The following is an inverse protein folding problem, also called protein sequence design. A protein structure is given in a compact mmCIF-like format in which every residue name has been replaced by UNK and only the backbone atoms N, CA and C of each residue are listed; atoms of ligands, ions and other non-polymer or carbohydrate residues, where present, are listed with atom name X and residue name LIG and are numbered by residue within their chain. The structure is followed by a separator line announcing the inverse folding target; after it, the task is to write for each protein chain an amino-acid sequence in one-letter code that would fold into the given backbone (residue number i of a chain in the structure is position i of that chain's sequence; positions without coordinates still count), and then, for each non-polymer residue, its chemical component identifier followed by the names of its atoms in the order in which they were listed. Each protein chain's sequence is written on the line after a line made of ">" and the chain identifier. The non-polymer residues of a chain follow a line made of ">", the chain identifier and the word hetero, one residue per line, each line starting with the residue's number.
data_IF_391939956355
#
_entry.id   IF_391939956355
#
_cell.length_a   1.000
_cell.length_b   1.000
_cell.length_c   1.000
_cell.angle_alpha   90.00
_cell.angle_beta   90.00
_cell.angle_gamma   90.00
#
_symmetry.space_group_name_H-M   'P 1'
#
loop_
_entity.id
_entity.type
_entity.pdbx_description
1 polymer ?
#
# COMPACT_ATOMS: atom_id res chain seq x y z
N UNK A 1 -15.67 4.26 2.65
CA UNK A 1 -15.36 4.13 3.89
C UNK A 1 -13.97 5.40 4.70
N UNK A 2 -13.96 5.70 3.15
CA UNK A 2 -12.89 7.51 3.30
C UNK A 2 -12.04 7.64 4.15
N UNK A 3 -11.42 6.60 4.41
CA UNK A 3 -10.10 6.88 5.35
C UNK A 3 -8.71 7.17 4.13
N UNK A 4 -7.68 7.13 5.22
CA UNK A 4 -6.49 7.80 4.93
C UNK A 4 -5.33 6.57 5.44
N UNK A 5 -4.82 6.43 4.40
CA UNK A 5 -3.68 4.92 4.24
C UNK A 5 -2.48 5.64 4.31
N UNK A 6 -1.98 6.96 4.12
CA UNK A 6 -1.05 7.70 3.81
C UNK A 6 -0.92 8.82 3.99
N UNK A 7 -1.37 9.92 5.62
CA UNK A 7 -1.53 11.41 5.72
C UNK A 7 -0.14 11.55 5.54
N UNK A 8 -0.64 13.11 5.10
CA UNK A 8 0.74 14.48 5.17
C UNK A 8 0.17 15.09 5.53
N UNK A 9 1.32 15.82 6.03
CA UNK A 9 0.54 17.49 6.67
C UNK A 9 0.66 18.44 6.15
N UNK A 10 0.21 18.38 4.65
CA UNK A 10 0.91 19.77 3.78
C UNK A 10 -0.15 19.60 3.00
N UNK A 11 -1.07 21.06 2.53
CA UNK A 11 -1.95 21.27 1.75
C UNK A 11 -1.50 22.48 0.92
N UNK A 12 -2.24 22.53 -0.19
CA UNK A 12 -1.75 23.83 -0.85
C UNK A 12 -2.83 24.19 -1.72
N UNK A 13 -3.24 25.97 -1.78
CA UNK A 13 -3.88 26.43 -2.56
C UNK A 13 -3.88 27.18 -4.38
N UNK A 14 -5.06 26.98 -4.71
CA UNK A 14 -4.65 27.60 -6.30
C UNK A 14 -4.69 29.65 -6.16
N UNK A 15 -4.74 30.05 -4.94
CA UNK A 15 -4.31 31.39 -4.90
C UNK A 15 -2.84 31.96 -4.40
N UNK A 16 -2.24 30.52 -4.43
CA UNK A 16 -0.43 30.94 -4.70
C UNK A 16 0.26 30.60 -3.65
N UNK A 17 -0.18 29.01 -2.77
CA UNK A 17 0.36 29.14 -1.64
C UNK A 17 0.47 27.37 -1.28
N UNK A 18 1.49 27.08 -0.51
CA UNK A 18 1.52 25.87 0.64
C UNK A 18 1.71 26.02 1.74
N UNK A 19 1.45 25.02 2.42
CA UNK A 19 1.44 25.04 3.78
C UNK A 19 1.72 23.21 4.07
N UNK A 20 2.95 23.54 5.26
CA UNK A 20 3.27 22.11 5.89
C UNK A 20 3.18 22.81 6.86
N UNK A 21 2.32 22.29 8.41
CA UNK A 21 2.68 21.65 9.18
C UNK A 21 3.81 20.60 9.98
N UNK A 22 4.85 21.38 10.61
CA UNK A 22 5.98 20.64 10.89
C UNK A 22 5.41 20.17 12.37
N UNK A 23 4.86 19.10 12.45
CA UNK A 23 4.33 18.35 13.63
C UNK A 23 3.88 16.74 13.28
N UNK A 24 4.32 15.96 14.55
CA UNK A 24 4.00 14.83 14.10
C UNK A 24 2.56 14.57 14.70
N UNK A 25 2.14 15.37 15.04
CA UNK A 25 0.37 14.80 15.83
C UNK A 25 -0.84 14.83 14.53
N UNK A 26 -1.52 13.81 15.14
CA UNK A 26 -2.88 14.23 14.29
C UNK A 26 -3.38 15.32 14.28
N UNK A 27 -4.24 15.89 12.84
CA UNK A 27 -4.98 17.04 12.53
C UNK A 27 -5.93 16.84 11.73
N UNK A 28 -6.61 17.87 11.49
CA UNK A 28 -7.42 18.03 10.62
C UNK A 28 -8.03 19.21 9.52
N UNK A 29 -7.98 19.33 8.44
CA UNK A 29 -7.89 20.21 7.53
C UNK A 29 -9.78 20.60 7.01
N UNK A 30 -10.44 21.73 7.37
CA UNK A 30 -11.78 21.74 6.79
C UNK A 30 -11.30 22.73 6.00
N UNK A 31 -12.10 22.73 4.81
CA UNK A 31 -12.09 23.86 3.56
C UNK A 31 -13.16 24.29 3.20
N UNK A 32 -13.66 24.30 4.04
CA UNK A 32 -15.27 25.11 3.77
C UNK A 32 -16.52 24.19 4.16
N UNK A 33 -16.44 23.05 4.88
CA UNK A 33 -17.44 22.03 5.12
C UNK A 33 -18.07 22.64 6.11
N UNK A 34 -17.51 22.79 7.04
CA UNK A 34 -18.55 24.13 8.38
C UNK A 34 -18.82 25.08 7.93
N UNK A 35 -17.91 26.22 7.35
CA UNK A 35 -18.31 27.14 6.32
C UNK A 35 -17.34 27.65 5.13
N UNK A 36 -18.28 27.91 4.25
CA UNK A 36 -17.61 27.97 2.56
C UNK A 36 -16.74 29.15 3.04
N UNK A 37 -16.90 29.97 3.53
CA UNK A 37 -15.83 31.36 3.60
C UNK A 37 -14.80 30.96 4.71
N UNK A 38 -14.53 30.02 5.19
CA UNK A 38 -13.44 30.11 6.34
C UNK A 38 -12.74 28.01 6.18
N UNK A 39 -11.73 28.49 5.95
CA UNK A 39 -10.39 27.38 6.06
C UNK A 39 -10.32 27.54 8.04
N UNK A 40 -10.40 25.98 8.23
CA UNK A 40 -9.79 25.78 9.10
C UNK A 40 -8.79 24.49 8.96
N UNK A 41 -7.65 24.56 9.95
CA UNK A 41 -6.76 24.26 10.12
C UNK A 41 -5.92 23.44 11.35
N UNK A 42 -6.27 22.11 11.55
CA UNK A 42 -5.79 22.37 12.96
C UNK A 42 -4.78 21.01 13.01
N UNK A 43 -4.02 21.11 14.23
CA UNK A 43 -3.29 19.49 14.59
C UNK A 43 -3.49 19.64 16.34
N UNK A 44 -3.64 18.47 16.81
CA UNK A 44 -3.37 18.56 18.30
C UNK A 44 -2.29 18.37 19.13
N UNK A 45 -1.61 19.81 18.82
CA UNK A 45 -0.13 20.31 19.59
C UNK A 45 -0.41 21.62 20.46
N UNK A 46 0.20 21.57 21.30
CA UNK A 46 0.44 23.35 21.96
C UNK A 46 0.85 24.16 21.49
N UNK A 47 2.21 24.36 20.46
CA UNK A 47 3.05 24.63 19.82
C UNK A 47 2.48 25.16 18.01
N UNK A 48 2.43 25.92 17.51
CA UNK A 48 2.08 26.28 16.28
C UNK A 48 3.88 26.21 15.27
N UNK A 49 4.05 25.44 14.29
CA UNK A 49 5.37 25.51 13.51
C UNK A 49 4.58 24.83 12.20
N UNK A 50 4.90 25.88 11.33
CA UNK A 50 4.22 25.69 9.90
C UNK A 50 5.68 26.27 8.99
N UNK A 51 5.69 25.99 7.60
CA UNK A 51 6.51 26.24 6.37
C UNK A 51 5.21 26.68 5.72
N UNK A 52 5.44 28.21 5.21
CA UNK A 52 4.46 28.63 3.90
C UNK A 52 5.50 28.84 2.58
N UNK A 53 5.02 28.12 1.73
CA UNK A 53 6.08 28.17 0.29
C UNK A 53 4.81 29.04 -0.65
N UNK A 54 5.29 30.24 -1.32
CA UNK A 54 4.45 31.31 -2.34
C UNK A 54 4.87 30.96 -3.51
N UNK A 55 4.18 30.92 -4.04
CA UNK A 55 4.31 30.73 -5.89
C UNK A 55 2.92 30.10 -6.53
N UNK A 56 3.15 30.53 -8.11
CA UNK A 56 1.99 30.81 -8.80
C UNK A 56 1.87 29.74 -9.19
N UNK A 57 2.64 28.94 -9.38
CA UNK A 57 2.21 27.39 -10.31
C UNK A 57 2.86 26.11 -9.03
N UNK A 58 1.35 24.88 -9.15
CA UNK A 58 1.27 24.17 -8.69
C UNK A 58 3.05 23.74 -8.62
N UNK A 59 3.33 23.15 -9.94
CA UNK A 59 4.96 22.61 -9.77
C UNK A 59 5.89 23.35 -9.20
N UNK A 60 5.54 24.93 -9.16
CA UNK A 60 6.74 25.25 -8.15
C UNK A 60 6.57 25.11 -6.46
N UNK A 61 5.25 25.26 -6.37
CA UNK A 61 4.99 24.64 -4.86
C UNK A 61 5.41 23.25 -4.63
N UNK A 62 5.15 22.61 -5.75
CA UNK A 62 5.63 20.88 -5.06
C UNK A 62 7.06 20.67 -5.21
N UNK A 63 7.99 21.78 -5.70
CA UNK A 63 9.57 22.06 -5.90
C UNK A 63 10.18 22.31 -4.48
N UNK A 64 9.32 23.55 -4.11
CA UNK A 64 9.53 24.51 -2.79
C UNK A 64 9.44 23.19 -1.89
N UNK A 65 8.20 22.12 -1.51
CA UNK A 65 8.07 21.54 -0.32
C UNK A 65 9.03 20.27 -0.90
N UNK A 66 9.68 19.49 -1.93
CA UNK A 66 10.64 18.92 -2.21
C UNK A 66 12.29 19.03 -1.73
N UNK A 67 12.17 20.03 -2.19
CA UNK A 67 13.43 21.40 -1.42
C UNK A 67 13.47 20.73 0.12
N UNK A 68 12.94 21.41 0.33
CA UNK A 68 12.35 21.51 2.30
C UNK A 68 12.07 19.63 2.79
N UNK A 69 11.37 18.91 2.14
CA UNK A 69 11.12 17.67 2.62
C UNK A 69 11.98 16.32 1.85
N UNK A 70 12.89 16.67 1.00
CA UNK A 70 13.13 15.61 0.01
C UNK A 70 12.77 15.30 -1.21
N UNK A 71 13.76 15.39 -2.38
CA UNK A 71 13.35 15.14 -3.45
C UNK A 71 12.77 13.26 -3.83
N UNK A 72 11.43 12.92 -4.40
CA UNK A 72 11.02 11.95 -5.05
C UNK A 72 12.18 11.01 -5.19
N UNK A 73 12.51 9.73 -4.85
CA UNK A 73 13.30 8.67 -5.43
C UNK A 73 13.02 8.14 -6.68
N UNK A 74 13.96 8.53 -7.84
CA UNK A 74 13.54 8.23 -9.21
C UNK A 74 14.02 6.16 -9.11
N UNK A 75 12.53 5.93 -8.80
CA UNK A 75 12.76 4.05 -8.83
C UNK A 75 13.57 3.57 -10.27
N UNK A 76 14.26 2.53 -10.00
CA UNK A 76 14.64 1.73 -11.34
C UNK A 76 13.40 1.16 -12.17
N UNK A 77 14.15 1.16 -13.82
CA UNK A 77 12.88 0.82 -14.79
C UNK A 77 12.11 -0.16 -14.34
N UNK A 78 12.68 -1.36 -13.89
CA UNK A 78 11.53 -2.83 -13.29
C UNK A 78 10.56 -2.21 -11.99
N UNK A 79 10.73 -1.27 -11.79
CA UNK A 79 9.98 -1.04 -10.60
C UNK A 79 8.34 -0.23 -11.26
N UNK A 80 7.95 -0.11 -12.64
CA UNK A 80 7.54 0.12 -13.31
C UNK A 80 6.97 -0.78 -13.77
N UNK A 81 7.19 -1.82 -13.96
CA UNK A 81 6.42 -3.18 -14.33
C UNK A 81 5.68 -3.54 -13.39
N UNK A 82 4.69 -4.70 -13.42
CA UNK A 82 4.06 -5.82 -12.52
C UNK A 82 4.70 -6.33 -12.26
N UNK A 83 4.41 -6.62 -10.15
CA UNK A 83 5.41 -7.41 -9.97
C UNK A 83 4.15 -8.67 -8.90
N UNK A 84 4.54 -9.54 -8.95
CA UNK A 84 3.96 -10.85 -8.47
C UNK A 84 4.37 -10.61 -6.92
N UNK A 85 3.28 -10.89 -5.97
CA UNK A 85 3.52 -10.93 -4.32
C UNK A 85 2.67 -11.91 -3.86
N UNK A 86 3.74 -12.88 -2.90
CA UNK A 86 2.92 -13.96 -2.37
C UNK A 86 3.79 -14.30 -1.16
N UNK A 87 3.31 -15.46 -0.64
CA UNK A 87 4.71 -16.33 0.41
C UNK A 87 4.15 -17.36 -0.37
N UNK A 88 5.27 -18.06 -0.60
CA UNK A 88 5.84 -19.44 -1.29
C UNK A 88 6.77 -20.40 -0.55
N UNK A 89 6.87 -20.36 0.94
CA UNK A 89 7.87 -20.92 2.31
C UNK A 89 6.83 -21.27 3.49
N UNK A 90 5.29 -21.33 3.33
CA UNK A 90 4.40 -21.03 4.36
C UNK A 90 3.32 -22.30 3.80
N UNK A 91 2.67 -21.81 3.31
CA UNK A 91 1.30 -22.56 2.91
C UNK A 91 1.09 -23.35 1.92
N UNK A 92 0.02 -24.73 2.61
CA UNK A 92 0.27 -25.97 2.13
C UNK A 92 -1.08 -26.04 0.85
N UNK A 93 -1.28 -26.86 -0.26
CA UNK A 93 -2.00 -27.20 -1.31
C UNK A 93 -3.02 -28.29 -0.88
N UNK A 94 -3.67 -28.70 -1.05
CA UNK A 94 -4.50 -30.20 -0.46
C UNK A 94 -5.29 -29.97 -1.92
N UNK A 95 -5.80 -31.58 -2.37
CA UNK A 95 -6.36 -31.62 -3.67
C UNK A 95 -8.04 -31.80 -3.21
N UNK A 96 -8.75 -31.23 -3.80
CA UNK A 96 -10.31 -30.88 -3.42
C UNK A 96 -10.80 -31.09 -4.41
N UNK A 97 -11.97 -31.03 -4.64
CA UNK A 97 -13.02 -31.24 -5.61
C UNK A 97 -13.51 -29.99 -6.37
N UNK A 98 -13.85 -29.68 -7.72
CA UNK A 98 -13.90 -28.49 -8.17
C UNK A 98 -14.84 -27.85 -7.93
N UNK A 99 -15.71 -28.25 -7.27
CA UNK A 99 -16.88 -27.36 -6.50
C UNK A 99 -16.42 -26.79 -5.63
N UNK A 100 -15.19 -26.84 -4.67
CA UNK A 100 -14.88 -26.83 -3.31
C UNK A 100 -14.46 -25.45 -3.52
N UNK A 101 -15.22 -24.38 -2.44
CA UNK A 101 -15.29 -23.22 -2.49
C UNK A 101 -13.75 -22.28 -2.26
N UNK A 102 -13.23 -21.90 -3.21
CA UNK A 102 -11.49 -21.39 -3.62
C UNK A 102 -10.75 -22.59 -3.85
N UNK A 103 -11.45 -23.48 -4.46
CA UNK A 103 -10.95 -24.80 -5.26
C UNK A 103 -9.92 -23.59 -6.71
N UNK A 104 -8.85 -23.90 -7.08
CA UNK A 104 -7.90 -23.53 -8.12
C UNK A 104 -7.42 -24.52 -8.84
N UNK A 105 -7.55 -24.67 -10.10
CA UNK A 105 -7.02 -25.62 -11.01
C UNK A 105 -5.64 -25.33 -11.37
N UNK A 106 -4.26 -26.57 -11.17
CA UNK A 106 -3.33 -26.33 -11.83
C UNK A 106 -2.90 -27.13 -12.65
N UNK A 107 -1.64 -27.11 -13.36
CA UNK A 107 -1.52 -27.37 -14.63
C UNK A 107 -1.24 -29.56 -15.29
N UNK A 108 -1.50 -30.11 -13.48
CA UNK A 108 -1.57 -31.40 -13.83
C UNK A 108 -3.05 -31.59 -14.14
N UNK A 109 -4.14 -31.02 -14.32
CA UNK A 109 -5.40 -31.24 -14.31
C UNK A 109 -6.42 -31.00 -13.05
N UNK A 110 -5.61 -31.51 -11.98
CA UNK A 110 -6.59 -31.27 -10.82
C UNK A 110 -6.54 -29.65 -10.01
N UNK A 111 -7.26 -29.90 -9.03
CA UNK A 111 -7.88 -28.80 -7.98
C UNK A 111 -7.35 -28.42 -6.97
N UNK A 112 -6.85 -27.46 -6.60
CA UNK A 112 -6.66 -27.13 -5.10
C UNK A 112 -6.73 -26.13 -4.16
N UNK A 113 -6.99 -26.41 -2.96
CA UNK A 113 -7.16 -25.00 -2.28
C UNK A 113 -5.86 -24.56 -1.41
N UNK A 114 -5.26 -23.48 -1.14
CA UNK A 114 -4.15 -23.10 -0.17
C UNK A 114 -5.07 -23.22 1.05
N UNK A 115 -3.82 -24.12 2.40
CA UNK A 115 -4.56 -23.67 3.55
C UNK A 115 -2.87 -23.19 4.57
N UNK A 116 -3.12 -22.09 5.39
CA UNK A 116 -2.38 -21.98 6.17
C UNK A 116 -2.07 -23.09 7.15
N UNK A 117 -0.39 -23.46 7.52
CA UNK A 117 -0.41 -24.56 8.53
C UNK A 117 -1.03 -24.69 9.63
N UNK A 118 -1.69 -24.04 10.22
CA UNK A 118 -2.81 -23.69 11.72
C UNK A 118 -3.92 -24.15 10.94
N UNK A 119 -4.37 -24.28 9.51
CA UNK A 119 -5.99 -24.42 8.96
C UNK A 119 -6.00 -25.88 8.65
N UNK A 120 -4.83 -26.81 8.60
CA UNK A 120 -4.59 -27.72 7.92
C UNK A 120 -5.49 -28.95 8.65
N UNK A 121 -5.84 -28.63 10.16
CA UNK A 121 -6.73 -30.23 11.01
C UNK A 121 -6.51 -31.77 10.20
N UNK A 122 -5.34 -31.73 10.22
CA UNK A 122 -5.05 -32.88 10.01
C UNK A 122 -5.30 -33.66 8.38
N UNK A 123 -5.24 -32.38 7.82
CA UNK A 123 -5.06 -32.87 6.04
C UNK A 123 -3.66 -33.08 5.73
N UNK A 124 -3.36 -33.99 4.89
CA UNK A 124 -2.37 -34.54 3.84
C UNK A 124 -2.39 -33.24 2.75
N UNK A 125 -1.69 -32.25 2.66
CA UNK A 125 -1.24 -30.98 1.51
C UNK A 125 -0.02 -31.11 1.35
N UNK A 126 0.57 -30.72 0.24
CA UNK A 126 1.86 -30.13 -0.50
C UNK A 126 2.20 -28.53 0.28
N UNK A 127 3.51 -28.88 0.44
CA UNK A 127 3.98 -27.67 0.84
C UNK A 127 4.53 -26.95 0.07
N UNK A 128 4.33 -25.13 -0.06
CA UNK A 128 5.42 -24.73 -1.20
C UNK A 128 6.77 -24.28 -0.74
N UNK A 129 7.32 -24.13 -1.66
CA UNK A 129 8.71 -23.59 -1.59
C UNK A 129 8.74 -22.76 -2.73
N UNK A 130 9.68 -21.97 -2.28
CA UNK A 130 10.25 -20.98 -3.70
C UNK A 130 11.16 -21.65 -5.06
N UNK A 131 11.66 -22.61 -4.58
CA UNK A 131 12.46 -23.33 -5.98
C UNK A 131 11.67 -24.60 -6.17
N UNK A 132 10.32 -24.95 -5.57
CA UNK A 132 9.82 -26.34 -6.01
C UNK A 132 10.90 -28.04 -6.44
N UNK A 133 11.82 -27.60 -5.51
CA UNK A 133 12.80 -29.01 -5.22
C UNK A 133 12.57 -29.92 -4.64
N UNK A 134 11.10 -29.81 -3.66
CA UNK A 134 10.76 -30.29 -3.25
C UNK A 134 9.33 -31.38 -3.33
N UNK A 135 9.46 -31.67 -5.04
CA UNK A 135 8.86 -32.66 -5.69
C UNK A 135 7.43 -31.79 -5.72
N UNK A 136 7.48 -30.89 -5.69
CA UNK A 136 6.34 -29.82 -5.20
C UNK A 136 6.21 -28.41 -6.53
N UNK A 137 6.78 -28.37 -7.44
CA UNK A 137 7.24 -27.13 -8.41
C UNK A 137 5.75 -26.56 -8.84
N UNK A 138 4.65 -27.16 -9.05
CA UNK A 138 3.48 -26.64 -9.72
C UNK A 138 3.15 -25.25 -8.30
N UNK A 139 3.55 -25.63 -6.84
CA UNK A 139 3.11 -24.94 -6.06
C UNK A 139 4.55 -24.06 -5.21
N UNK A 140 5.56 -23.88 -6.53
CA UNK A 140 6.86 -22.86 -6.25
C UNK A 140 6.53 -21.62 -6.67
N UNK A 141 7.25 -20.42 -6.30
CA UNK A 141 7.46 -19.58 -6.72
C UNK A 141 8.04 -19.25 -8.30
N UNK A 142 8.51 -20.47 -8.46
CA UNK A 142 8.85 -20.29 -10.12
C UNK A 142 8.29 -20.74 -11.10
N UNK A 143 6.96 -21.39 -10.80
CA UNK A 143 6.13 -22.19 -11.57
C UNK A 143 5.03 -20.66 -11.61
N UNK A 144 4.87 -19.90 -11.07
CA UNK A 144 3.65 -18.57 -10.76
C UNK A 144 4.50 -17.20 -11.85
#
# INVERSE_FOLDING_TARGET
>A
DGGVSSPCPFYWSSYGYGILRNTWQPGCYDFGADSEEIVSTYHECTDYDAYYFINSKPRDLLQDYYELTGNPLLMPEYAYYEAHLNAFNRDYWVEVDSETSGAILFEDGKYYKSYKPKDMDGKTGILESLNGEKNNYQFSARAM
#
